data_IF_601074857044
#
_entry.id   IF_601074857044
#
_cell.length_a   1.000
_cell.length_b   1.000
_cell.length_c   1.000
_cell.angle_alpha   90.00
_cell.angle_beta   90.00
_cell.angle_gamma   90.00
#
_symmetry.space_group_name_H-M   'P 1'
#
loop_
_entity.id
_entity.type
_entity.pdbx_description
1 polymer ?
#
# COMPACT_ATOMS: atom_id res chain seq x y z
N UNK A 1 -1.84 7.45 16.39
CA UNK A 1 -1.95 6.21 17.93
C UNK A 1 -2.41 7.81 19.37
N UNK A 2 -2.74 6.82 20.69
CA UNK A 2 -3.26 8.20 21.32
C UNK A 2 -2.15 8.41 22.32
N UNK A 3 -1.65 9.69 22.82
CA UNK A 3 -0.68 10.27 23.27
C UNK A 3 0.13 9.29 24.60
N UNK A 4 -1.07 9.12 25.19
CA UNK A 4 -1.13 8.31 26.92
C UNK A 4 -0.97 7.14 26.35
N UNK A 5 -1.45 6.05 25.62
CA UNK A 5 -0.81 4.85 24.79
C UNK A 5 1.01 4.89 24.33
N UNK A 6 1.98 5.70 24.04
CA UNK A 6 3.05 5.96 23.33
C UNK A 6 3.60 5.89 24.91
N UNK A 7 3.35 7.09 25.49
CA UNK A 7 4.23 7.03 27.03
C UNK A 7 4.19 6.02 27.61
N UNK A 8 3.12 5.41 27.86
CA UNK A 8 2.95 3.50 28.68
C UNK A 8 4.29 2.44 27.92
N UNK A 9 3.89 2.43 26.70
CA UNK A 9 4.75 1.49 25.98
C UNK A 9 6.28 2.15 25.87
N UNK A 10 7.19 3.04 25.92
CA UNK A 10 8.14 3.92 26.25
C UNK A 10 8.63 3.32 27.19
N UNK A 11 7.60 3.93 28.20
CA UNK A 11 7.90 3.67 29.92
C UNK A 11 8.71 2.52 30.16
N UNK A 12 7.67 1.17 29.16
CA UNK A 12 7.98 -0.09 29.33
C UNK A 12 9.19 -0.62 28.30
N UNK A 13 9.99 0.05 27.98
CA UNK A 13 11.06 0.11 26.95
C UNK A 13 10.55 -0.45 25.50
N UNK A 14 9.47 -0.21 25.48
CA UNK A 14 9.03 -0.75 23.80
C UNK A 14 9.33 0.83 23.21
N UNK A 15 10.22 -0.01 21.76
CA UNK A 15 10.31 1.26 21.11
C UNK A 15 8.88 1.66 19.73
N UNK A 16 8.79 3.18 20.04
CA UNK A 16 7.47 3.78 18.81
C UNK A 16 8.02 4.54 17.70
N UNK A 17 8.09 3.67 16.43
CA UNK A 17 9.09 4.63 15.54
C UNK A 17 8.16 3.95 14.24
N UNK A 18 8.29 4.47 13.09
CA UNK A 18 7.70 4.37 12.17
C UNK A 18 8.13 3.34 11.06
N UNK A 19 7.59 2.43 10.46
CA UNK A 19 8.32 1.34 9.31
C UNK A 19 9.31 1.76 8.69
N UNK A 20 9.69 2.51 8.07
CA UNK A 20 11.07 2.80 7.57
C UNK A 20 12.06 2.88 8.85
N UNK A 21 12.17 3.57 9.81
CA UNK A 21 12.96 3.44 10.97
C UNK A 21 13.33 1.74 11.86
N UNK A 22 11.83 0.94 11.06
CA UNK A 22 11.78 -0.17 11.62
C UNK A 22 12.54 -1.14 10.74
N UNK A 23 12.81 -0.46 9.56
CA UNK A 23 13.29 -1.44 8.40
C UNK A 23 14.66 -1.23 7.73
N UNK A 24 14.49 0.22 8.24
CA UNK A 24 16.51 0.54 8.30
C UNK A 24 16.30 1.33 6.67
N UNK A 25 14.98 1.79 5.97
CA UNK A 25 14.81 1.89 4.67
C UNK A 25 15.51 3.26 4.79
N UNK A 26 15.74 3.68 3.51
CA UNK A 26 16.63 4.98 2.34
C UNK A 26 15.61 5.72 2.34
N UNK A 27 15.47 6.95 2.23
CA UNK A 27 14.37 8.01 1.93
C UNK A 27 13.66 7.46 0.47
N UNK A 28 14.92 6.99 -0.61
CA UNK A 28 14.40 6.39 -1.55
C UNK A 28 13.76 4.89 -1.69
N UNK A 29 13.82 4.21 -0.99
CA UNK A 29 13.21 2.72 -1.10
C UNK A 29 11.78 3.01 0.11
N UNK A 30 11.63 4.40 0.84
CA UNK A 30 10.61 4.57 1.66
C UNK A 30 9.68 5.65 0.19
N UNK A 31 10.03 5.91 -0.09
CA UNK A 31 9.49 6.62 -1.62
C UNK A 31 8.85 5.84 -2.62
N UNK A 32 9.97 4.69 -2.69
CA UNK A 32 9.58 3.62 -3.89
C UNK A 32 8.02 2.65 -3.21
N UNK A 33 8.50 2.33 -1.88
CA UNK A 33 7.10 1.68 -1.35
C UNK A 33 5.73 2.27 -1.37
N UNK A 34 5.79 3.71 -0.88
CA UNK A 34 4.36 4.58 -0.30
C UNK A 34 4.10 4.84 -2.44
N UNK A 35 4.53 4.93 -3.12
CA UNK A 35 4.56 5.12 -4.28
C UNK A 35 3.47 3.38 -4.81
N UNK A 36 4.07 2.51 -4.64
CA UNK A 36 4.08 1.19 -4.84
C UNK A 36 2.07 1.16 -4.22
N UNK A 37 2.17 1.78 -3.00
CA UNK A 37 1.13 1.98 -2.01
C UNK A 37 -0.04 2.28 -2.44
N UNK A 38 0.42 3.68 -2.73
CA UNK A 38 -0.20 4.76 -3.49
C UNK A 38 -1.08 4.43 -4.90
N UNK A 39 -0.42 3.36 -5.90
CA UNK A 39 -0.99 3.13 -7.12
C UNK A 39 -1.90 1.89 -7.13
N UNK A 40 -1.53 1.09 -6.14
CA UNK A 40 -2.70 0.24 -5.78
C UNK A 40 -3.74 0.41 -5.00
N UNK A 41 -3.76 1.57 -4.08
CA UNK A 41 -5.21 2.24 -3.57
C UNK A 41 -5.71 2.83 -4.50
N UNK A 42 -5.12 3.68 -5.41
CA UNK A 42 -5.48 4.49 -6.10
C UNK A 42 -6.31 3.69 -7.35
N UNK A 43 -5.87 3.06 -7.97
CA UNK A 43 -6.33 2.04 -8.99
C UNK A 43 -7.51 1.38 -8.50
N UNK A 44 -7.41 0.59 -7.28
CA UNK A 44 -8.82 -0.19 -6.36
C UNK A 44 -10.11 1.18 -6.66
N UNK A 45 -9.56 2.13 -6.18
CA UNK A 45 -10.47 3.66 -5.98
C UNK A 45 -11.55 3.91 -7.48
N UNK A 46 -9.89 4.31 -7.95
CA UNK A 46 -10.91 4.62 -9.53
C UNK A 46 -12.00 3.60 -10.21
N UNK A 47 -11.45 2.56 -9.81
CA UNK A 47 -12.49 1.03 -10.26
C UNK A 47 -13.93 1.42 -9.77
N UNK A 48 -13.35 1.28 -8.15
CA UNK A 48 -14.87 1.14 -7.54
C UNK A 48 -15.11 3.01 -7.76
N UNK A 49 -15.23 3.73 -7.82
CA UNK A 49 -15.74 5.12 -8.48
C UNK A 49 -16.38 4.75 -9.85
N UNK A 50 -15.98 3.97 -10.36
CA UNK A 50 -16.56 4.17 -12.14
C UNK A 50 -17.19 2.85 -11.85
N UNK A 51 -17.79 2.05 -10.72
CA UNK A 51 -18.93 1.16 -10.08
C UNK A 51 -18.06 -0.24 -11.17
N UNK A 52 -17.01 -0.63 -11.75
CA UNK A 52 -16.15 -1.72 -12.38
C UNK A 52 -15.81 -2.64 -11.45
N UNK A 53 -16.20 -4.10 -12.04
CA UNK A 53 -15.21 -5.42 -11.50
C UNK A 53 -14.20 -5.56 -11.79
N UNK A 54 -13.40 -6.03 -11.33
CA UNK A 54 -11.83 -6.46 -11.43
C UNK A 54 -11.80 -6.76 -12.81
N UNK A 55 -12.68 -7.47 -13.67
CA UNK A 55 -12.95 -8.67 -15.05
C UNK A 55 -13.25 -7.08 -15.98
N UNK A 56 -14.00 -6.25 -15.34
CA UNK A 56 -14.69 -5.04 -16.48
C UNK A 56 -13.75 -4.38 -16.75
N UNK A 57 -12.42 -3.82 -15.52
CA UNK A 57 -11.65 -2.83 -15.79
C UNK A 57 -10.62 -3.80 -16.43
N UNK A 58 -10.13 -4.91 -16.03
CA UNK A 58 -9.23 -5.60 -17.10
C UNK A 58 -9.62 -5.82 -18.61
N UNK A 59 -11.07 -6.08 -19.10
CA UNK A 59 -11.19 -5.80 -20.29
C UNK A 59 -11.19 -4.10 -21.05
N UNK A 60 -11.35 -3.36 -20.26
CA UNK A 60 -10.88 -2.12 -20.51
C UNK A 60 -9.38 -1.55 -20.90
N UNK A 61 -8.25 -2.39 -20.33
CA UNK A 61 -7.35 -2.04 -20.08
C UNK A 61 -6.55 -3.21 -20.82
N UNK A 62 -7.49 -4.22 -21.58
CA UNK A 62 -6.59 -5.01 -22.12
C UNK A 62 -5.93 -6.16 -21.27
N UNK A 63 -6.06 -6.39 -20.57
CA UNK A 63 -5.45 -7.21 -19.39
C UNK A 63 -6.22 -8.26 -18.73
N UNK A 64 -5.85 -9.19 -17.87
CA UNK A 64 -6.91 -10.25 -17.09
C UNK A 64 -6.85 -9.69 -15.53
N UNK A 65 -8.44 -10.23 -14.97
CA UNK A 65 -8.95 -9.91 -14.21
C UNK A 65 -7.63 -10.31 -13.26
N UNK A 66 -6.95 -11.25 -13.38
CA UNK A 66 -5.53 -11.84 -12.37
C UNK A 66 -4.69 -10.92 -11.99
N UNK A 67 -3.99 -10.03 -13.28
CA UNK A 67 -3.39 -9.02 -13.45
C UNK A 67 -3.76 -7.85 -12.55
N UNK A 68 -5.27 -7.45 -12.43
CA UNK A 68 -5.82 -6.29 -12.31
C UNK A 68 -5.96 -6.66 -10.66
N UNK A 69 -6.42 -7.81 -10.56
CA UNK A 69 -6.18 -8.37 -8.66
C UNK A 69 -5.04 -8.12 -7.99
N UNK A 70 -3.26 -8.51 -8.77
CA UNK A 70 -2.08 -8.06 -8.21
C UNK A 70 -2.28 -6.83 -7.82
N UNK A 71 -2.29 -5.97 -9.32
CA UNK A 71 -2.17 -4.40 -8.99
C UNK A 71 -2.91 -3.80 -7.68
N UNK A 72 -4.19 -3.96 -7.33
CA UNK A 72 -4.77 -3.88 -6.53
C UNK A 72 -4.38 -4.17 -5.51
N UNK A 73 -3.96 -5.63 -5.21
CA UNK A 73 -3.15 -6.32 -4.20
C UNK A 73 -1.95 -5.42 -3.44
N UNK A 74 -1.05 -4.63 -4.65
CA UNK A 74 0.48 -4.62 -4.04
C UNK A 74 1.52 -5.82 -4.11
N UNK A 75 0.85 -6.35 -4.88
CA UNK A 75 1.47 -7.83 -5.46
C UNK A 75 3.17 -7.66 -5.83
N UNK A 76 3.99 -8.21 -5.41
CA UNK A 76 5.10 -8.23 -5.44
C UNK A 76 5.96 -8.17 -7.09
N UNK A 77 4.88 -9.12 -7.38
CA UNK A 77 5.75 -9.18 -9.20
C UNK A 77 4.85 -8.06 -9.59
N UNK A 78 3.90 -6.97 -9.02
CA UNK A 78 3.96 -5.89 -10.22
C UNK A 78 5.27 -4.99 -10.00
N UNK A 79 5.70 -4.43 -11.26
CA UNK A 79 6.11 -3.17 -11.23
C UNK A 79 5.63 -2.15 -11.71
N UNK A 80 6.18 -1.16 -11.40
CA UNK A 80 6.16 0.18 -11.70
C UNK A 80 6.90 1.11 -12.87
#
# INVERSE_FOLDING_TARGET
MRAHKRVKLEAQGWKVGSADEFLGLTPEESAYIEMKLALSSSLKQQRLKRKMSQVELAKAVKSSQSRIAKMEAGDPSVSI
#
